data_IF_469358795783
#
_entry.id   IF_469358795783
#
_cell.length_a   1.000
_cell.length_b   1.000
_cell.length_c   1.000
_cell.angle_alpha   90.00
_cell.angle_beta   90.00
_cell.angle_gamma   90.00
#
_symmetry.space_group_name_H-M   'P 1'
#
loop_
_entity.id
_entity.type
_entity.pdbx_description
1 polymer ?
#
# COMPACT_ATOMS: atom_id res chain seq x y z
N UNK A 1 3.26 4.79 11.02
CA UNK A 1 2.80 6.30 10.61
C UNK A 1 3.29 6.37 9.03
N UNK A 2 3.08 6.30 7.76
CA UNK A 2 3.14 6.45 6.78
C UNK A 2 3.39 7.98 6.04
N UNK A 3 3.72 8.26 7.00
CA UNK A 3 3.67 10.03 6.25
C UNK A 3 5.20 10.30 5.27
N UNK A 4 5.04 11.34 4.57
CA UNK A 4 6.15 11.66 3.56
C UNK A 4 7.77 12.48 4.80
N UNK A 5 8.72 11.99 4.95
CA UNK A 5 9.95 12.32 5.47
C UNK A 5 10.84 13.37 4.48
N UNK A 6 11.43 14.15 4.84
CA UNK A 6 12.90 14.44 4.36
C UNK A 6 14.10 13.49 4.33
N UNK A 7 14.06 13.28 3.35
CA UNK A 7 15.47 12.63 2.76
C UNK A 7 16.61 13.45 2.68
N UNK A 8 17.69 12.69 3.08
CA UNK A 8 18.79 13.36 2.80
C UNK A 8 20.21 12.36 3.87
N UNK A 9 21.48 12.34 3.33
CA UNK A 9 22.56 11.42 3.92
C UNK A 9 22.03 10.01 4.22
N UNK A 10 21.58 9.59 3.75
CA UNK A 10 20.58 7.81 4.05
C UNK A 10 20.47 7.43 2.67
N UNK A 11 20.50 6.19 3.18
CA UNK A 11 19.89 5.08 2.53
C UNK A 11 18.62 4.51 2.83
N UNK A 12 17.56 4.50 1.66
CA UNK A 12 16.18 4.18 2.64
C UNK A 12 15.89 2.81 1.29
N UNK A 13 15.02 1.95 1.72
CA UNK A 13 14.28 1.15 0.94
C UNK A 13 13.01 1.18 0.86
N UNK A 14 12.23 1.04 -0.38
CA UNK A 14 10.80 0.85 -0.44
C UNK A 14 10.70 -0.47 -0.91
N UNK A 15 9.54 -0.93 -0.91
CA UNK A 15 8.55 -2.48 -1.66
C UNK A 15 7.84 -1.76 -2.36
N UNK A 16 7.75 -2.17 -3.52
CA UNK A 16 7.31 -2.42 -4.49
C UNK A 16 7.06 -1.10 -5.35
N UNK A 17 6.88 0.39 -4.26
CA UNK A 17 7.11 1.79 -5.44
C UNK A 17 7.56 2.62 -4.37
N UNK A 18 8.05 3.84 -5.22
CA UNK A 18 8.69 4.85 -4.22
C UNK A 18 8.08 6.19 -4.93
N UNK A 19 7.77 7.23 -4.31
CA UNK A 19 7.82 8.40 -5.12
C UNK A 19 8.71 9.56 -3.95
N UNK A 20 9.89 9.96 -4.91
CA UNK A 20 10.78 11.14 -4.37
C UNK A 20 10.28 12.57 -5.16
N UNK A 21 10.21 13.54 -4.26
CA UNK A 21 9.54 14.61 -4.41
C UNK A 21 9.68 15.61 -3.78
N UNK A 22 9.68 16.98 -4.45
CA UNK A 22 10.35 18.35 -3.62
C UNK A 22 8.51 18.76 -3.33
N UNK A 23 8.62 19.19 -1.80
CA UNK A 23 7.10 19.30 -1.12
C UNK A 23 6.99 20.90 -1.70
N UNK A 24 7.85 21.29 -2.33
CA UNK A 24 7.30 22.66 -2.45
C UNK A 24 7.31 23.15 -3.76
N UNK A 25 7.79 22.09 -4.74
CA UNK A 25 7.32 22.39 -6.32
C UNK A 25 6.60 21.36 -6.86
N UNK A 26 6.03 20.33 -6.07
CA UNK A 26 5.38 18.80 -6.27
C UNK A 26 6.20 17.97 -7.31
N UNK A 27 7.18 18.42 -7.99
CA UNK A 27 8.34 17.85 -8.90
C UNK A 27 8.41 16.64 -8.61
N UNK A 28 8.40 15.08 -9.10
CA UNK A 28 8.93 14.16 -8.58
C UNK A 28 9.32 13.09 -9.54
N UNK A 29 9.98 12.16 -9.08
CA UNK A 29 10.31 10.83 -9.54
C UNK A 29 9.31 9.81 -8.58
N UNK A 30 9.13 9.19 -9.63
CA UNK A 30 8.25 7.82 -9.15
C UNK A 30 8.74 6.64 -9.95
N UNK A 31 9.14 5.17 -8.87
CA UNK A 31 9.55 4.08 -9.89
C UNK A 31 8.75 3.09 -8.93
N UNK A 32 8.53 2.50 -9.41
CA UNK A 32 7.59 0.87 -8.86
C UNK A 32 7.96 -0.19 -10.25
N UNK A 33 7.80 -1.27 -9.04
CA UNK A 33 7.36 -2.21 -9.98
C UNK A 33 5.68 -2.36 -10.33
N UNK A 34 5.64 -2.96 -11.29
CA UNK A 34 4.16 -2.87 -12.38
C UNK A 34 4.12 -4.89 -12.68
N UNK A 35 4.88 -5.96 -12.07
CA UNK A 35 4.90 -7.08 -11.71
C UNK A 35 5.37 -7.81 -10.44
N UNK A 36 4.11 -8.52 -10.03
CA UNK A 36 4.24 -8.94 -8.85
C UNK A 36 4.08 -10.82 -9.03
N UNK A 37 3.76 -11.33 -9.78
CA UNK A 37 3.47 -12.68 -9.58
C UNK A 37 5.03 -13.61 -9.39
N UNK A 38 6.14 -12.89 -10.18
CA UNK A 38 7.05 -13.61 -9.42
C UNK A 38 8.61 -13.73 -8.57
N UNK A 39 8.36 -12.10 -8.23
CA UNK A 39 9.30 -11.10 -7.90
C UNK A 39 8.94 -10.42 -6.64
N UNK A 40 9.60 -10.48 -5.50
CA UNK A 40 9.97 -9.89 -4.47
C UNK A 40 10.52 -8.50 -5.13
N UNK A 41 10.07 -7.77 -5.06
CA UNK A 41 10.62 -6.27 -5.25
C UNK A 41 11.24 -5.28 -4.04
N UNK A 42 11.89 -3.91 -4.65
CA UNK A 42 12.58 -3.12 -4.22
C UNK A 42 13.28 -2.01 -4.98
N UNK A 43 12.90 -1.08 -4.15
CA UNK A 43 13.56 0.30 -4.63
C UNK A 43 14.49 0.71 -3.48
N UNK A 44 15.81 0.66 -3.87
CA UNK A 44 16.59 1.48 -3.01
C UNK A 44 17.50 2.50 -3.39
N UNK A 45 16.80 4.01 -2.57
CA UNK A 45 17.57 5.01 -3.00
C UNK A 45 18.64 5.61 -1.98
N UNK A 46 19.83 5.90 -2.24
CA UNK A 46 20.58 7.04 -1.70
C UNK A 46 20.46 8.46 -2.13
N UNK A 47 20.52 8.90 -0.94
CA UNK A 47 20.52 10.68 -1.21
C UNK A 47 21.46 11.14 -0.45
N UNK A 48 22.62 11.94 -0.90
CA UNK A 48 23.70 13.01 -0.37
C UNK A 48 22.96 14.00 0.62
N UNK A 49 23.69 14.10 1.43
CA UNK A 49 22.85 15.18 2.74
C UNK A 49 22.72 17.03 2.47
N UNK A 50 22.68 16.91 1.09
CA UNK A 50 22.41 17.99 0.30
C UNK A 50 21.06 17.61 0.01
N UNK A 51 19.84 16.57 -0.14
CA UNK A 51 19.02 16.36 -0.42
C UNK A 51 19.03 15.63 -2.47
N UNK A 52 20.31 15.66 -2.45
CA UNK A 52 20.50 15.38 -3.80
C UNK A 52 20.65 14.16 -4.30
N UNK A 53 19.54 12.78 -4.89
CA UNK A 53 19.76 11.62 -5.07
C UNK A 53 20.76 10.96 -5.71
N UNK A 54 21.99 10.19 -4.96
CA UNK A 54 23.35 9.95 -5.99
C UNK A 54 23.02 8.56 -6.61
N UNK A 55 22.27 7.80 -6.38
CA UNK A 55 21.97 6.86 -6.78
C UNK A 55 20.62 5.96 -6.62
N UNK A 56 20.10 5.37 -7.05
CA UNK A 56 18.53 4.61 -7.26
C UNK A 56 18.86 3.28 -7.99
N UNK A 57 18.25 1.95 -7.28
CA UNK A 57 18.31 1.06 -7.57
C UNK A 57 16.91 0.10 -7.61
N UNK A 58 17.07 -0.61 -8.64
CA UNK A 58 15.33 -1.14 -9.13
C UNK A 58 15.80 -2.85 -8.73
N UNK A 59 15.51 -3.60 -7.89
CA UNK A 59 15.48 -4.92 -7.26
C UNK A 59 14.90 -5.93 -7.25
N UNK A 60 15.13 -6.82 -7.94
CA UNK A 60 13.77 -8.14 -8.10
C UNK A 60 14.38 -9.57 -7.89
N UNK A 61 13.40 -9.87 -6.52
CA UNK A 61 13.93 -11.27 -5.26
C UNK A 61 14.65 -10.50 -4.36
N UNK A 62 14.12 -8.96 -3.74
CA UNK A 62 15.00 -8.62 -2.27
C UNK A 62 14.05 -9.00 -1.72
N UNK A 63 14.56 -9.86 -0.71
CA UNK A 63 14.44 -10.65 1.01
C UNK A 63 15.29 -9.77 1.80
N UNK A 64 14.81 -9.34 2.89
CA UNK A 64 15.58 -8.88 4.15
C UNK A 64 14.91 -9.15 5.76
N UNK A 65 15.32 -10.04 6.77
CA UNK A 65 14.50 -10.42 7.84
C UNK A 65 13.97 -8.48 8.66
N UNK A 66 14.76 -7.81 8.51
CA UNK A 66 14.81 -6.30 9.03
C UNK A 66 13.32 -5.57 8.29
N UNK A 67 13.34 -5.47 7.29
CA UNK A 67 12.27 -5.49 6.64
C UNK A 67 11.34 -5.75 6.02
N UNK A 68 11.40 -7.03 5.58
CA UNK A 68 10.57 -7.89 4.94
C UNK A 68 9.84 -8.92 6.08
N UNK A 69 10.99 -9.49 7.54
CA UNK A 69 10.64 -10.59 7.98
C UNK A 69 10.98 -12.22 7.53
N UNK A 70 11.67 -11.66 6.40
CA UNK A 70 11.62 -13.13 5.71
C UNK A 70 13.47 -12.93 4.63
N UNK A 71 13.78 -13.57 5.64
CA UNK A 71 15.60 -14.03 5.80
C UNK A 71 15.38 -15.50 4.59
N UNK A 72 14.51 -16.20 4.47
CA UNK A 72 14.19 -17.47 3.87
C UNK A 72 14.63 -17.20 2.30
N UNK A 73 15.57 -17.75 1.77
CA UNK A 73 15.45 -17.86 0.29
C UNK A 73 13.81 -18.68 -0.31
N UNK A 74 12.88 -17.69 -0.95
CA UNK A 74 11.91 -18.92 -1.38
C UNK A 74 12.10 -19.60 -3.03
N UNK A 75 13.13 -19.58 -3.69
CA UNK A 75 13.51 -20.52 -4.56
C UNK A 75 14.80 -19.61 -5.67
N UNK A 76 15.17 -20.30 -7.20
CA UNK A 76 16.25 -19.74 -7.73
C UNK A 76 15.80 -19.72 -9.25
N UNK A 77 15.85 -18.55 -9.70
CA UNK A 77 15.43 -18.73 -11.31
C UNK A 77 17.46 -18.60 -12.43
N UNK A 78 17.61 -19.83 -12.79
CA UNK A 78 18.55 -20.29 -13.18
C UNK A 78 18.53 -20.05 -14.85
N UNK A 79 19.12 -19.79 -15.82
CA UNK A 79 19.36 -19.83 -17.11
C UNK A 79 20.10 -18.89 -17.83
N UNK A 80 20.55 -19.16 -19.49
CA UNK A 80 21.21 -18.17 -19.92
C UNK A 80 20.28 -16.94 -20.25
N UNK A 81 19.12 -16.59 -19.74
CA UNK A 81 18.45 -15.41 -20.02
C UNK A 81 17.63 -15.07 -18.09
N UNK A 82 17.66 -14.38 -17.73
CA UNK A 82 17.05 -14.00 -16.70
C UNK A 82 16.27 -12.78 -16.56
N UNK A 83 15.14 -13.16 -16.24
CA UNK A 83 14.07 -12.05 -16.64
C UNK A 83 13.85 -10.97 -15.02
N UNK A 84 14.19 -9.98 -14.75
CA UNK A 84 13.58 -9.12 -13.76
C UNK A 84 12.03 -8.99 -13.97
N UNK A 85 11.72 -8.23 -12.65
CA UNK A 85 10.31 -7.95 -12.76
C UNK A 85 10.29 -6.74 -13.90
N UNK A 86 8.98 -6.46 -14.42
CA UNK A 86 8.92 -4.66 -14.83
C UNK A 86 8.96 -3.85 -14.13
N UNK A 87 9.58 -3.01 -14.22
CA UNK A 87 9.88 -1.68 -13.45
C UNK A 87 9.27 -0.64 -14.46
N UNK A 88 8.03 0.66 -14.06
CA UNK A 88 8.26 2.07 -14.35
C UNK A 88 9.12 3.17 -13.53
N UNK A 89 9.20 4.09 -14.11
CA UNK A 89 10.25 5.00 -14.01
C UNK A 89 9.79 6.50 -14.75
N UNK A 90 9.33 7.20 -13.98
CA UNK A 90 9.12 8.71 -14.38
C UNK A 90 9.50 9.62 -13.61
N UNK A 91 9.77 10.72 -14.46
CA UNK A 91 10.00 12.32 -13.84
C UNK A 91 8.23 12.58 -14.16
N UNK A 92 7.72 13.55 -12.75
CA UNK A 92 6.32 14.37 -13.13
C UNK A 92 6.43 15.73 -12.51
N UNK A 93 5.80 16.72 -13.21
CA UNK A 93 5.45 18.12 -13.11
C UNK A 93 4.88 17.96 -12.06
N UNK A 94 3.74 17.04 -11.21
CA UNK A 94 3.02 17.03 -9.62
C UNK A 94 3.30 14.54 -9.69
N UNK A 95 3.91 14.59 -8.75
CA UNK A 95 4.48 13.60 -8.24
C UNK A 95 3.37 12.54 -7.75
N UNK A 96 1.75 13.28 -7.62
CA UNK A 96 0.49 12.51 -7.35
C UNK A 96 -0.12 11.65 -8.32
N UNK A 97 0.33 12.77 -9.80
CA UNK A 97 -0.21 12.03 -11.29
C UNK A 97 1.02 11.35 -11.71
N UNK A 98 2.35 11.06 -10.80
CA UNK A 98 3.10 10.61 -11.32
C UNK A 98 2.72 8.60 -10.79
N UNK A 99 1.89 8.80 -9.61
CA UNK A 99 1.61 7.58 -8.99
C UNK A 99 0.07 7.56 -9.58
N UNK A 100 -0.63 8.41 -9.79
CA UNK A 100 -2.17 7.90 -10.80
C UNK A 100 -1.18 7.24 -12.12
N UNK A 101 -0.41 7.54 -12.59
CA UNK A 101 0.33 6.60 -14.00
C UNK A 101 0.79 5.63 -13.39
N UNK A 102 1.32 5.38 -12.04
CA UNK A 102 1.87 4.02 -12.18
C UNK A 102 0.67 3.33 -11.70
N UNK A 103 0.10 3.62 -10.88
CA UNK A 103 -1.64 2.82 -10.75
C UNK A 103 -2.03 2.41 -11.98
N UNK A 104 -2.65 3.31 -13.10
CA UNK A 104 -2.86 2.54 -14.38
C UNK A 104 -1.49 1.91 -15.11
N UNK A 105 -0.30 2.02 -14.60
CA UNK A 105 0.53 0.68 -15.69
C UNK A 105 -0.01 -0.67 -14.99
N UNK A 106 -0.08 -0.47 -13.69
CA UNK A 106 -0.18 -1.88 -12.92
C UNK A 106 -1.34 -2.38 -13.58
N UNK A 107 -2.73 -1.73 -14.05
CA UNK A 107 -3.78 -2.07 -14.44
C UNK A 107 -3.46 -2.45 -16.32
N UNK A 108 -2.44 -2.36 -16.62
CA UNK A 108 -1.92 -2.36 -18.24
C UNK A 108 -1.25 -4.39 -17.92
N UNK A 109 -0.71 -4.64 -17.14
CA UNK A 109 -0.26 -5.95 -16.45
C UNK A 109 -1.29 -6.96 -15.62
N UNK A 110 -1.64 -6.06 -14.71
CA UNK A 110 -2.98 -7.16 -13.80
C UNK A 110 -4.20 -6.49 -13.78
N UNK A 111 -4.97 -6.34 -15.04
CA UNK A 111 -6.15 -5.76 -14.99
C UNK A 111 -7.11 -6.06 -13.76
N UNK A 112 -7.69 -4.87 -13.54
CA UNK A 112 -8.44 -5.15 -12.13
C UNK A 112 -9.50 -6.08 -12.01
N UNK A 113 -10.22 -6.81 -10.92
CA UNK A 113 -10.85 -7.63 -11.17
C UNK A 113 -12.56 -6.44 -11.20
N UNK A 114 -13.69 -6.70 -11.78
CA UNK A 114 -14.73 -6.25 -12.11
C UNK A 114 -15.47 -5.52 -10.36
N UNK A 115 -15.51 -4.77 -10.27
CA UNK A 115 -15.94 -3.96 -9.01
C UNK A 115 -17.77 -2.69 -9.23
N UNK A 116 -18.51 -4.00 -8.73
CA UNK A 116 -20.08 -3.59 -8.90
C UNK A 116 -20.75 -3.15 -7.66
N UNK A 117 -19.43 -2.73 -6.94
CA UNK A 117 -20.31 -2.37 -5.59
C UNK A 117 -20.47 -0.89 -5.23
N UNK A 118 -20.08 0.01 -5.93
CA UNK A 118 -19.45 1.19 -5.39
C UNK A 118 -18.51 1.16 -4.66
N UNK A 119 -17.97 2.40 -4.29
CA UNK A 119 -17.26 2.73 -3.09
C UNK A 119 -17.73 2.13 -1.45
N UNK A 120 -16.52 1.04 -0.77
CA UNK A 120 -17.26 0.67 0.36
C UNK A 120 -16.83 1.64 1.70
N UNK A 121 -18.55 2.15 2.00
CA UNK A 121 -18.19 2.94 2.96
C UNK A 121 -18.95 2.51 4.38
N UNK A 122 -18.08 3.01 5.48
CA UNK A 122 -18.74 2.20 6.75
C UNK A 122 -17.54 2.45 7.85
N UNK A 123 -17.64 1.73 8.88
CA UNK A 123 -16.78 1.83 10.37
C UNK A 123 -16.03 0.46 10.15
N UNK A 124 -14.64 0.28 10.90
CA UNK A 124 -13.88 -0.38 11.20
C UNK A 124 -13.41 -0.79 12.18
N UNK A 125 -13.61 -2.02 12.46
CA UNK A 125 -13.20 -2.43 14.52
C UNK A 125 -11.62 -1.48 14.34
N UNK A 126 -11.03 -1.96 13.79
CA UNK A 126 -9.40 -1.62 13.99
C UNK A 126 -8.89 -0.18 14.15
N UNK A 127 -9.63 0.80 13.76
CA UNK A 127 -9.49 2.17 14.52
C UNK A 127 -10.53 2.58 15.63
N UNK A 128 -11.39 1.76 16.44
CA UNK A 128 -11.76 2.07 17.21
C UNK A 128 -11.39 1.05 18.63
N UNK A 129 -11.27 -0.73 18.27
CA UNK A 129 -11.27 -1.76 19.33
C UNK A 129 -10.13 -2.18 18.79
N UNK A 130 -9.09 -2.39 17.91
CA UNK A 130 -7.82 -3.04 17.70
C UNK A 130 -8.16 -4.34 18.14
N UNK A 131 -6.90 -5.46 18.52
CA UNK A 131 -7.65 -6.19 19.40
C UNK A 131 -8.09 -6.76 20.45
N UNK A 132 -8.65 -5.19 20.96
CA UNK A 132 -10.06 -5.52 21.92
C UNK A 132 -11.46 -6.34 21.67
N UNK A 133 -11.28 -6.68 20.29
CA UNK A 133 -12.72 -6.84 19.41
C UNK A 133 -13.33 -7.84 20.15
N UNK A 134 -14.46 -7.84 20.33
CA UNK A 134 -15.71 -9.26 20.73
C UNK A 134 -16.85 -8.69 20.03
N UNK A 135 -17.55 -10.05 20.08
CA UNK A 135 -19.04 -9.78 19.56
C UNK A 135 -20.00 -8.63 20.14
N UNK A 136 -20.27 -8.73 21.38
CA UNK A 136 -21.18 -7.33 21.80
C UNK A 136 -20.39 -6.29 21.37
N UNK A 137 -19.33 -5.89 21.97
CA UNK A 137 -19.08 -4.34 20.75
C UNK A 137 -19.28 -4.29 19.67
N UNK A 138 -19.21 -5.31 19.11
CA UNK A 138 -19.61 -5.14 17.18
C UNK A 138 -21.28 -5.05 16.99
N UNK A 139 -21.69 -5.75 18.04
CA UNK A 139 -23.44 -5.67 17.92
C UNK A 139 -23.88 -4.26 18.16
N UNK A 140 -23.48 -3.77 19.47
CA UNK A 140 -23.66 -2.28 20.04
C UNK A 140 -23.07 -1.82 18.96
N UNK A 141 -22.49 -1.36 17.93
CA UNK A 141 -21.52 -0.88 16.67
C UNK A 141 -22.92 -0.49 15.49
N UNK A 142 -23.21 -2.28 15.37
CA UNK A 142 -24.34 -2.12 14.72
C UNK A 142 -25.80 -1.59 14.81
N UNK A 143 -25.98 -1.95 15.93
CA UNK A 143 -27.20 -1.16 16.76
C UNK A 143 -27.35 -0.06 16.38
N UNK A 144 -26.06 0.37 16.67
CA UNK A 144 -25.68 2.21 16.66
C UNK A 144 -26.02 2.94 15.34
N UNK A 145 -25.32 2.08 14.71
CA UNK A 145 -25.52 2.60 12.75
C UNK A 145 -26.50 2.45 12.45
N UNK A 146 -27.43 1.34 12.52
CA UNK A 146 -28.52 1.25 12.25
C UNK A 146 -29.80 2.05 12.46
N UNK A 147 -29.15 3.49 12.86
CA UNK A 147 -30.71 4.61 13.51
C UNK A 147 -30.38 5.11 12.19
N UNK A 148 -31.87 5.55 12.15
CA UNK A 148 -32.25 6.67 11.07
C UNK A 148 -31.31 7.84 10.55
N UNK A 149 -30.86 8.49 11.97
CA UNK A 149 -29.90 9.76 12.62
C UNK A 149 -28.47 9.31 11.64
N UNK A 150 -28.25 8.17 11.55
CA UNK A 150 -26.89 7.62 10.45
C UNK A 150 -27.12 7.96 8.93
N UNK A 151 -28.02 7.24 8.71
CA UNK A 151 -28.60 6.75 7.37
C UNK A 151 -29.18 8.32 6.95
N UNK A 152 -29.65 9.21 7.30
CA UNK A 152 -30.30 10.21 6.59
C UNK A 152 -28.76 11.45 7.40
N UNK A 153 -27.89 11.39 7.98
CA UNK A 153 -26.81 11.61 7.95
C UNK A 153 -25.95 11.29 6.52
N UNK A 154 -26.17 11.15 5.26
CA UNK A 154 -25.97 10.57 4.97
C UNK A 154 -24.76 9.24 4.95
N UNK A 155 -24.72 8.66 5.86
CA UNK A 155 -23.61 7.69 6.41
C UNK A 155 -23.74 6.56 6.28
N UNK A 156 -24.03 6.73 4.74
CA UNK A 156 -24.50 5.39 3.93
C UNK A 156 -23.91 5.32 2.37
N UNK A 157 -23.78 4.09 1.75
CA UNK A 157 -22.67 3.67 0.35
C UNK A 157 -23.90 4.48 -0.75
N UNK A 158 -23.37 4.67 -2.00
CA UNK A 158 -24.51 4.70 -3.16
C UNK A 158 -25.51 3.45 -3.18
N UNK A 159 -26.09 2.79 -2.40
CA UNK A 159 -26.80 1.57 -2.24
C UNK A 159 -27.48 1.92 -0.58
N UNK A 160 -27.53 2.56 -0.23
CA UNK A 160 -28.01 3.03 1.09
C UNK A 160 -27.22 2.03 2.45
N UNK A 161 -26.57 1.47 2.28
CA UNK A 161 -25.81 0.51 2.77
C UNK A 161 -24.51 0.94 3.88
N UNK A 162 -24.01 0.45 5.12
CA UNK A 162 -23.08 0.53 6.30
C UNK A 162 -22.23 -0.46 5.91
N UNK A 163 -20.97 -0.90 5.81
CA UNK A 163 -20.14 -1.35 5.64
C UNK A 163 -19.62 -1.80 7.30
N UNK A 164 -19.66 -2.34 7.94
CA UNK A 164 -19.12 -2.96 9.26
C UNK A 164 -18.45 -3.98 8.53
N UNK A 165 -16.45 -3.35 9.08
CA UNK A 165 -15.05 -3.92 8.67
C UNK A 165 -14.88 -4.69 10.08
N UNK A 166 -14.87 -5.70 10.32
CA UNK A 166 -14.02 -6.65 11.33
C UNK A 166 -12.71 -7.21 11.16
N UNK A 167 -11.93 -6.07 11.37
CA UNK A 167 -10.47 -6.66 11.56
C UNK A 167 -10.18 -7.26 13.27
N UNK A 168 -8.82 -8.29 12.89
CA UNK A 168 -8.23 -8.89 13.69
C UNK A 168 -9.30 -9.52 14.58
N UNK A 169 -10.32 -9.92 14.43
CA UNK A 169 -11.32 -11.10 15.06
C UNK A 169 -10.73 -12.11 15.03
N UNK A 170 -9.68 -12.55 14.48
CA UNK A 170 -9.21 -14.45 14.34
C UNK A 170 -8.04 -14.17 15.64
N UNK A 171 -7.57 -13.20 16.24
CA UNK A 171 -6.54 -13.50 16.76
C UNK A 171 -6.56 -13.79 18.16
N UNK A 172 -7.69 -13.72 18.75
CA UNK A 172 -7.89 -14.03 20.07
C UNK A 172 -8.27 -15.84 20.16
N UNK A 173 -8.44 -16.25 19.09
CA UNK A 173 -8.51 -17.53 19.00
C UNK A 173 -7.68 -18.57 18.75
N UNK A 174 -6.68 -18.29 18.08
CA UNK A 174 -4.75 -18.40 18.35
C UNK A 174 -4.12 -18.36 19.42
N UNK A 175 -4.64 -18.33 20.87
CA UNK A 175 -3.76 -18.36 22.00
C UNK A 175 -4.74 -19.62 22.87
N UNK A 176 -5.99 -20.14 22.77
CA UNK A 176 -6.84 -20.87 23.30
C UNK A 176 -6.32 -22.48 23.36
#
# INVERSE_FOLDING_TARGET
RYAARKFGGETATSHEATAIYSAQSRKGLIAGSVEHDTWKSAIVVHALATGTVDYFKCLSGYTNQSTTRDALPHGKVTGTEVRSALFMIGLYDDWRKGMDAFAHANTLVAPPAPWEGGDPFGWSSWGAMQTRINYQGCMDVADFLSQDVFKNAGFVDEKGRTILSLDAWYNDNMNN
#
